data_IF_202123093935
#
_entry.id   IF_202123093935
#
_cell.length_a   1.000
_cell.length_b   1.000
_cell.length_c   1.000
_cell.angle_alpha   90.00
_cell.angle_beta   90.00
_cell.angle_gamma   90.00
#
_symmetry.space_group_name_H-M   'P 1'
#
loop_
_entity.id
_entity.type
_entity.pdbx_description
1 polymer ?
#
# COMPACT_ATOMS: atom_id res chain seq x y z
N UNK A 1 -10.17 10.37 -10.91
CA UNK A 1 -9.04 9.34 -10.82
C UNK A 1 -9.22 7.70 -9.90
N UNK A 2 -9.32 6.78 -10.77
CA UNK A 2 -9.24 5.22 -10.05
C UNK A 2 -7.76 5.46 -9.41
N UNK A 3 -7.56 5.05 -8.16
CA UNK A 3 -5.88 4.85 -7.60
C UNK A 3 -6.00 3.40 -7.03
N UNK A 4 -5.11 2.44 -6.61
CA UNK A 4 -4.51 1.70 -6.40
C UNK A 4 -3.30 2.29 -5.25
N UNK A 5 -4.46 1.85 -4.18
CA UNK A 5 -3.53 1.82 -2.71
C UNK A 5 -2.75 0.81 -2.07
N UNK A 6 -1.90 0.55 -1.95
CA UNK A 6 -1.57 -0.40 -1.22
C UNK A 6 -1.12 0.08 0.49
N UNK A 7 -1.41 -0.48 1.56
CA UNK A 7 -1.51 -0.19 2.65
C UNK A 7 -2.18 0.66 2.95
N UNK A 8 -3.28 0.56 2.84
CA UNK A 8 -4.36 2.20 2.72
C UNK A 8 -5.02 1.82 4.04
N UNK A 9 -4.75 0.61 4.89
CA UNK A 9 -5.25 0.10 6.06
C UNK A 9 -4.54 0.68 7.05
N UNK A 10 -3.57 1.19 6.95
CA UNK A 10 -2.63 1.54 7.65
C UNK A 10 -2.71 3.22 8.45
N UNK A 11 -1.69 3.69 9.30
CA UNK A 11 -2.10 4.88 10.23
C UNK A 11 -1.96 5.71 9.14
N UNK A 12 -0.86 6.09 8.06
CA UNK A 12 -0.91 7.01 7.24
C UNK A 12 -1.46 6.84 6.13
N UNK A 13 -1.33 5.53 5.38
CA UNK A 13 -2.30 5.53 4.03
C UNK A 13 -3.67 5.43 4.17
N UNK A 14 -4.77 5.31 5.37
CA UNK A 14 -6.01 5.35 5.68
C UNK A 14 -6.11 7.14 5.47
N UNK A 15 -5.14 7.97 5.91
CA UNK A 15 -5.05 9.58 6.07
C UNK A 15 -5.57 9.39 4.26
N UNK A 16 -4.81 9.32 3.68
CA UNK A 16 -4.60 9.38 2.44
C UNK A 16 -5.94 8.96 1.56
N UNK A 17 -6.54 7.87 1.85
CA UNK A 17 -7.85 6.87 1.50
C UNK A 17 -9.05 8.18 1.50
N UNK A 18 -9.03 8.48 3.06
CA UNK A 18 -9.74 9.37 3.56
C UNK A 18 -10.00 10.26 2.69
N UNK A 19 -8.90 11.16 1.91
CA UNK A 19 -9.08 12.47 1.74
C UNK A 19 -8.97 12.17 -0.09
N UNK A 20 -9.12 11.23 -0.40
CA UNK A 20 -9.00 10.78 -1.79
C UNK A 20 -10.52 10.57 -1.66
N UNK A 21 -10.79 9.77 -1.05
CA UNK A 21 -12.49 9.86 -1.49
C UNK A 21 -13.17 10.75 -1.32
N UNK A 22 -13.05 12.15 -0.14
CA UNK A 22 -13.18 13.16 -0.14
C UNK A 22 -13.37 13.90 -1.54
N UNK A 23 -12.64 13.93 -2.31
CA UNK A 23 -12.55 13.80 -3.44
C UNK A 23 -12.99 13.60 -4.49
N UNK A 24 -14.55 12.25 -3.98
CA UNK A 24 -14.61 11.21 -5.32
C UNK A 24 -13.78 10.53 -6.33
N UNK A 25 -12.54 9.97 -5.67
CA UNK A 25 -11.66 9.33 -5.86
C UNK A 25 -12.01 7.99 -6.08
N UNK A 26 -11.91 6.91 -7.12
CA UNK A 26 -11.92 5.57 -6.68
C UNK A 26 -10.88 4.94 -6.17
N UNK A 27 -10.84 4.12 -4.76
CA UNK A 27 -9.88 3.65 -4.65
C UNK A 27 -9.95 2.16 -4.38
N UNK A 28 -9.18 1.51 -4.92
CA UNK A 28 -8.98 -0.22 -4.84
C UNK A 28 -7.60 -0.04 -3.80
N UNK A 29 -7.86 -0.57 -2.77
CA UNK A 29 -6.94 -0.47 -1.09
C UNK A 29 -6.34 -2.22 -1.14
N UNK A 30 -5.06 -2.95 -1.57
CA UNK A 30 -4.67 -3.44 -1.32
C UNK A 30 -3.60 -3.91 -0.01
N UNK A 31 -4.56 -4.33 1.23
CA UNK A 31 -3.83 -4.27 2.54
C UNK A 31 -4.02 -5.78 2.87
N UNK A 32 -2.79 -6.27 3.46
CA UNK A 32 -2.57 -7.65 4.44
C UNK A 32 -3.73 -7.62 5.50
N UNK A 33 -3.33 -6.31 6.29
CA UNK A 33 -4.88 -6.56 7.45
C UNK A 33 -3.53 -7.03 8.31
N UNK A 34 -2.62 -6.62 8.61
CA UNK A 34 -1.53 -6.84 9.81
C UNK A 34 -2.01 -6.58 10.79
N UNK A 35 -1.42 -6.70 12.00
CA UNK A 35 -1.82 -6.04 12.80
C UNK A 35 -1.65 -4.69 13.48
N UNK A 36 -0.88 -3.73 12.60
CA UNK A 36 -1.41 -2.15 12.85
C UNK A 36 -2.26 -2.03 11.83
N UNK A 37 -3.04 -2.58 11.00
CA UNK A 37 -3.86 -2.37 9.97
C UNK A 37 -5.21 -1.77 10.88
N UNK A 38 -5.94 -0.91 10.65
CA UNK A 38 -7.12 -0.49 10.76
C UNK A 38 -8.24 -1.73 10.46
N UNK A 39 -9.11 -2.57 11.56
CA UNK A 39 -10.13 -3.73 10.87
C UNK A 39 -11.25 -2.74 10.52
N UNK A 40 -11.95 -1.46 10.66
CA UNK A 40 -12.67 -0.58 10.02
C UNK A 40 -12.78 0.68 10.11
N UNK A 41 -13.38 0.98 9.22
CA UNK A 41 -13.47 2.29 9.03
C UNK A 41 -14.49 2.58 7.97
N UNK A 42 -14.87 3.53 8.48
CA UNK A 42 -15.86 4.56 7.67
C UNK A 42 -16.66 4.39 6.85
N UNK A 43 -15.31 4.20 5.71
CA UNK A 43 -15.91 3.81 3.96
C UNK A 43 -15.68 2.74 3.76
N UNK A 44 -16.06 1.65 4.51
CA UNK A 44 -15.55 0.07 4.30
C UNK A 44 -16.52 -0.18 3.10
N UNK A 45 -18.20 0.07 3.58
CA UNK A 45 -19.42 0.11 2.58
C UNK A 45 -19.27 1.40 1.29
N UNK A 46 -18.39 1.93 1.57
CA UNK A 46 -18.43 3.14 0.15
C UNK A 46 -18.46 2.00 -1.17
N UNK A 47 -18.99 2.40 -2.36
CA UNK A 47 -18.98 2.23 -3.49
C UNK A 47 -17.99 2.51 -4.23
N UNK A 48 -17.07 3.69 -3.86
CA UNK A 48 -16.03 4.02 -4.29
C UNK A 48 -14.59 3.34 -3.68
N UNK A 49 -15.21 2.49 -2.84
CA UNK A 49 -13.59 1.66 -1.87
C UNK A 49 -13.79 0.52 -2.02
N UNK A 50 -12.95 -0.33 -2.50
CA UNK A 50 -12.75 -1.74 -2.86
C UNK A 50 -11.80 -2.12 -1.46
N UNK A 51 -11.67 -2.96 -0.82
CA UNK A 51 -10.76 -3.84 0.02
C UNK A 51 -10.16 -5.26 -0.66
N UNK A 52 -8.94 -5.28 -0.81
CA UNK A 52 -8.24 -6.77 -1.10
C UNK A 52 -7.50 -6.84 0.53
N UNK A 53 -7.68 -8.19 0.68
CA UNK A 53 -6.95 -8.50 2.11
C UNK A 53 -6.19 -9.46 1.32
N UNK A 54 -4.92 -9.10 0.75
CA UNK A 54 -3.66 -9.48 0.21
C UNK A 54 -2.56 -8.82 0.53
N UNK A 55 -1.46 -10.34 0.81
CA UNK A 55 -0.07 -9.35 0.84
C UNK A 55 0.37 -9.07 -0.75
N UNK A 56 0.59 -7.84 -0.99
CA UNK A 56 1.25 -6.89 -2.34
C UNK A 56 2.42 -8.17 -3.05
N UNK A 57 2.87 -9.17 -1.88
CA UNK A 57 4.28 -10.00 -2.85
C UNK A 57 3.44 -11.06 -3.03
N UNK A 58 2.47 -11.09 -2.70
CA UNK A 58 1.62 -12.77 -3.30
C UNK A 58 0.68 -12.09 -4.41
N UNK A 59 0.13 -11.23 -4.96
CA UNK A 59 -0.70 -10.97 -6.03
C UNK A 59 -0.48 -11.48 -7.02
N UNK A 60 -1.30 -11.80 -8.10
CA UNK A 60 -0.62 -12.28 -9.13
C UNK A 60 -0.89 -11.14 -10.35
N UNK A 61 -1.87 -10.04 -10.41
CA UNK A 61 -2.10 -9.09 -11.60
C UNK A 61 -2.41 -7.86 -10.56
N UNK A 62 -2.34 -6.97 -11.09
CA UNK A 62 -2.68 -5.63 -10.65
C UNK A 62 -4.02 -4.84 -11.28
N UNK A 63 -5.02 -4.58 -10.92
CA UNK A 63 -6.32 -4.13 -11.17
C UNK A 63 -5.84 -2.65 -11.89
N UNK A 64 -6.58 -2.70 -12.83
CA UNK A 64 -6.56 -1.10 -13.84
C UNK A 64 -6.49 0.02 -12.88
N UNK A 65 -5.94 1.06 -12.91
CA UNK A 65 -5.61 2.08 -12.34
C UNK A 65 -5.22 2.98 -12.95
N UNK A 66 -5.47 4.57 -12.71
CA UNK A 66 -4.64 5.43 -13.17
C UNK A 66 -3.21 5.76 -12.28
N UNK A 67 -3.39 5.49 -10.58
CA UNK A 67 -2.06 5.74 -10.05
C UNK A 67 -2.18 4.79 -9.27
N UNK A 68 -0.82 4.67 -8.66
CA UNK A 68 -0.69 3.77 -7.62
C UNK A 68 0.13 4.15 -6.51
N UNK A 69 -0.42 4.06 -5.14
CA UNK A 69 0.67 4.77 -4.37
C UNK A 69 0.85 3.74 -3.06
N UNK A 70 2.24 3.30 -2.87
CA UNK A 70 2.82 2.45 -2.08
C UNK A 70 2.85 2.62 -0.40
N UNK A 71 1.92 2.05 0.20
CA UNK A 71 2.27 2.51 1.85
C UNK A 71 2.33 1.21 2.47
N UNK A 72 2.33 0.20 2.00
CA UNK A 72 2.68 -0.92 2.47
C UNK A 72 3.71 -1.25 3.56
N UNK A 73 4.70 -0.58 2.98
CA UNK A 73 6.07 -0.88 4.59
C UNK A 73 5.86 -0.67 5.48
N UNK A 74 5.82 -1.26 6.76
CA UNK A 74 5.38 -1.30 7.71
C UNK A 74 6.24 -0.94 8.38
N UNK A 75 5.42 -0.16 9.83
CA UNK A 75 6.30 0.99 10.20
C UNK A 75 6.31 0.81 11.64
N UNK A 76 6.48 -0.60 11.90
CA UNK A 76 6.46 -1.10 13.26
C UNK A 76 7.69 -1.63 14.00
N UNK A 77 8.68 -0.67 14.18
CA UNK A 77 10.29 -0.57 15.04
C UNK A 77 10.51 -1.57 15.78
N UNK A 78 9.71 -1.59 16.89
CA UNK A 78 9.66 -3.16 17.80
C UNK A 78 9.81 -4.25 16.60
N UNK A 79 8.58 -4.41 15.86
CA UNK A 79 8.50 -5.57 15.09
C UNK A 79 9.94 -6.04 14.31
N UNK A 80 10.61 -4.99 13.93
CA UNK A 80 11.26 -4.77 12.78
C UNK A 80 13.20 -5.51 14.00
N UNK A 81 13.17 -4.63 14.94
CA UNK A 81 14.01 -4.75 15.91
C UNK A 81 14.18 -6.33 16.09
N UNK A 82 12.81 -7.24 16.62
CA UNK A 82 13.12 -8.30 16.73
C UNK A 82 13.14 -9.38 15.88
N UNK A 83 12.55 -9.06 14.84
CA UNK A 83 12.99 -9.96 13.21
C UNK A 83 12.43 -8.98 12.19
N UNK A 84 13.77 -8.83 11.91
CA UNK A 84 13.58 -8.14 10.43
C UNK A 84 13.44 -8.25 9.27
N UNK A 85 13.15 -10.18 8.99
CA UNK A 85 13.03 -10.66 7.90
C UNK A 85 11.12 -10.52 7.66
N UNK A 86 10.46 -10.67 8.21
CA UNK A 86 9.45 -10.46 7.91
C UNK A 86 8.94 -9.36 7.49
N UNK A 87 9.88 -8.08 8.21
CA UNK A 87 9.79 -7.02 7.24
C UNK A 87 10.13 -6.34 6.40
N UNK A 88 11.03 -7.24 5.73
CA UNK A 88 11.94 -6.85 4.88
C UNK A 88 11.26 -7.67 3.55
N UNK A 89 11.07 -8.98 4.17
CA UNK A 89 9.97 -9.51 3.19
C UNK A 89 9.26 -8.96 2.49
N UNK A 90 8.27 -7.94 3.48
CA UNK A 90 7.04 -7.35 3.43
C UNK A 90 7.27 -6.11 2.30
N UNK A 91 8.29 -5.54 2.40
CA UNK A 91 9.23 -4.23 1.95
C UNK A 91 9.74 -4.28 0.61
N UNK A 92 10.69 -5.67 0.29
CA UNK A 92 11.18 -5.34 -0.73
C UNK A 92 10.74 -6.88 -1.71
N UNK A 93 9.97 -7.72 -0.78
CA UNK A 93 9.32 -8.50 -2.16
C UNK A 93 7.98 -7.91 -2.81
N UNK A 94 7.35 -7.37 -2.04
CA UNK A 94 6.42 -6.59 -2.39
C UNK A 94 6.36 -5.77 -3.33
N UNK A 95 7.42 -4.62 -3.44
CA UNK A 95 7.94 -3.77 -4.04
C UNK A 95 8.19 -4.06 -5.22
N UNK A 96 9.13 -5.26 -5.02
CA UNK A 96 9.45 -5.89 -6.37
C UNK A 96 8.33 -6.76 -6.95
N UNK A 97 7.33 -7.20 -6.27
CA UNK A 97 6.28 -7.91 -7.16
C UNK A 97 5.08 -6.63 -7.96
N UNK A 98 4.46 -5.93 -7.42
CA UNK A 98 4.55 -4.51 -7.74
C UNK A 98 4.95 -4.20 -8.83
N UNK A 99 6.24 -3.85 -8.90
CA UNK A 99 7.28 -3.57 -10.41
C UNK A 99 7.35 -4.19 -11.41
N UNK A 100 7.33 -5.60 -10.75
CA UNK A 100 7.35 -6.46 -12.14
C UNK A 100 5.67 -6.34 -13.02
N UNK A 101 4.45 -6.71 -12.22
CA UNK A 101 3.36 -6.52 -12.34
C UNK A 101 2.84 -5.67 -13.38
N UNK A 102 3.72 -4.23 -12.86
CA UNK A 102 3.91 -3.08 -13.60
C UNK A 102 4.49 -3.31 -14.98
N UNK A 103 5.58 -3.89 -14.90
CA UNK A 103 6.75 -4.04 -16.05
C UNK A 103 6.02 -4.51 -17.33
N UNK A 104 4.63 -5.96 -16.70
CA UNK A 104 3.83 -6.88 -17.35
C UNK A 104 3.11 -5.88 -18.32
N UNK A 105 2.90 -4.28 -18.13
CA UNK A 105 1.62 -3.90 -18.57
C UNK A 105 2.08 -3.24 -19.82
N UNK A 106 1.45 -2.78 -21.24
CA UNK A 106 1.50 -1.99 -22.10
C UNK A 106 1.98 -0.71 -21.17
N UNK A 107 2.68 0.19 -21.79
CA UNK A 107 3.20 0.88 -21.79
C UNK A 107 2.12 2.04 -21.48
N UNK A 108 0.97 1.81 -22.68
CA UNK A 108 0.09 3.37 -22.77
C UNK A 108 -0.75 2.81 -21.60
N UNK A 109 -0.58 1.51 -20.79
CA UNK A 109 -1.45 1.21 -19.44
C UNK A 109 -1.46 1.13 -18.44
N UNK A 110 -0.07 1.83 -18.00
CA UNK A 110 0.61 1.77 -16.69
C UNK A 110 0.51 3.03 -16.20
N UNK A 111 -0.20 2.72 -14.70
CA UNK A 111 -0.27 4.31 -13.94
C UNK A 111 1.29 4.48 -13.60
N UNK A 112 0.70 5.72 -12.81
CA UNK A 112 1.93 6.57 -12.30
C UNK A 112 2.18 5.41 -10.89
N UNK A 113 3.72 5.55 -10.43
CA UNK A 113 3.54 4.98 -9.20
C UNK A 113 4.19 5.91 -8.15
N UNK A 114 4.12 5.61 -6.89
CA UNK A 114 4.65 6.51 -6.05
C UNK A 114 4.44 5.60 -4.90
N UNK A 115 6.21 5.83 -4.28
CA UNK A 115 6.22 4.81 -3.43
C UNK A 115 6.40 5.91 -2.14
N UNK A 116 5.72 5.44 -1.10
CA UNK A 116 5.92 6.57 -0.22
C UNK A 116 6.74 6.17 1.39
N UNK A 117 7.30 6.47 1.56
CA UNK A 117 8.68 5.54 2.93
C UNK A 117 8.32 6.99 3.69
N UNK A 118 8.69 5.91 5.43
CA UNK A 118 8.11 6.65 6.23
C UNK A 118 9.51 6.87 6.87
N UNK A 119 9.21 7.96 8.21
CA UNK A 119 10.82 8.11 8.84
C UNK A 119 11.48 7.16 9.15
N UNK A 120 11.02 5.78 9.84
CA UNK A 120 11.73 4.64 9.72
C UNK A 120 12.40 4.00 8.92
N UNK A 121 12.27 4.47 7.64
CA UNK A 121 13.68 3.72 6.87
C UNK A 121 14.79 5.02 7.21
N UNK A 122 14.57 5.93 7.78
CA UNK A 122 16.09 7.27 8.06
C UNK A 122 16.74 6.45 9.84
N UNK A 123 15.48 5.90 10.14
CA UNK A 123 15.51 5.98 11.62
C UNK A 123 16.64 6.84 12.08
N UNK A 124 17.60 6.73 12.94
CA UNK A 124 18.53 6.81 13.94
C UNK A 124 19.90 7.90 13.46
N UNK A 125 19.73 7.97 11.81
CA UNK A 125 20.59 8.80 11.26
C UNK A 125 20.88 9.82 11.69
N UNK A 126 20.15 10.28 12.50
CA UNK A 126 20.10 11.75 13.58
C UNK A 126 20.70 11.63 14.91
N UNK A 127 21.27 10.40 15.30
CA UNK A 127 21.26 10.29 16.44
C UNK A 127 22.38 10.93 16.36
#
# INVERSE_FOLDING_TARGET
>A
MKILVTGGRGFIGSHFVEEALKKNHVIIDVDKMGYASHKKLPWDSSSHYELITEDISAISHLPNSDLIVNFAAESHVDNSIRDSRPFIDSSVLGVWNLLELLRGKPEYNRPLFFHISTDEVYGDRLG
#
